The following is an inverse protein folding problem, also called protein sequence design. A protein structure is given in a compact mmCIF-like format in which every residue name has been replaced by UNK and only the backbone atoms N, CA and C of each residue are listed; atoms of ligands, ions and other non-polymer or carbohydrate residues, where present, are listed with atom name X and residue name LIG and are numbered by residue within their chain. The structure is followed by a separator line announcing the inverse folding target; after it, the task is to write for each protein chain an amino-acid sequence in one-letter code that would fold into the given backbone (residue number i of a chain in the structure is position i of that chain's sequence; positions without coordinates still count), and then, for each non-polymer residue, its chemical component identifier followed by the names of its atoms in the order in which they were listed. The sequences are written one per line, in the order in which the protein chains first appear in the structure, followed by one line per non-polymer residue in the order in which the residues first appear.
data_IF_112994679359
#
_entry.id   IF_112994679359
#
_cell.length_a   1.000
_cell.length_b   1.000
_cell.length_c   1.000
_cell.angle_alpha   90.00
_cell.angle_beta   90.00
_cell.angle_gamma   90.00
#
_symmetry.space_group_name_H-M   'P 1'
#
loop_
_entity.id
_entity.type
_entity.pdbx_description
1 polymer ?
#
# COMPACT_ATOMS: atom_id res chain seq x y z
N UNK A 1 -4.20 -14.81 -0.16
CA UNK A 1 -2.51 -14.06 -0.41
C UNK A 1 -2.64 -12.62 -0.27
N UNK A 2 -1.50 -12.01 0.86
CA UNK A 2 -1.78 -10.50 0.63
C UNK A 2 -0.19 -10.17 0.19
N UNK A 3 -0.36 -9.19 0.00
CA UNK A 3 1.19 -8.31 -0.47
C UNK A 3 1.04 -7.01 -0.12
N UNK A 4 2.61 -6.88 -0.31
CA UNK A 4 2.45 -5.57 -0.26
C UNK A 4 1.99 -4.26 -1.10
N UNK A 5 1.16 -3.72 -1.08
CA UNK A 5 0.65 -2.53 -2.39
C UNK A 5 1.41 -0.85 -2.47
N UNK A 6 1.38 -0.53 -0.80
CA UNK A 6 2.23 1.10 -0.82
C UNK A 6 2.20 0.94 0.77
N UNK A 7 3.68 2.10 0.54
CA UNK A 7 3.91 2.30 1.95
C UNK A 7 4.79 3.51 2.12
N UNK A 8 5.03 4.37 3.19
CA UNK A 8 5.85 5.22 3.07
C UNK A 8 6.40 5.75 1.73
N UNK A 9 7.04 6.71 1.27
CA UNK A 9 6.24 8.21 1.52
C UNK A 9 4.91 8.19 1.01
N UNK A 10 4.45 6.92 -0.08
CA UNK A 10 3.02 7.41 -0.61
C UNK A 10 2.37 7.52 0.37
N UNK A 11 1.88 6.89 1.35
CA UNK A 11 1.06 6.74 2.46
C UNK A 11 1.75 6.81 4.29
N UNK A 12 1.47 7.60 5.14
CA UNK A 12 2.08 7.60 5.99
C UNK A 12 1.39 6.83 7.73
N UNK A 13 -0.11 7.70 7.84
CA UNK A 13 -0.88 7.12 8.84
C UNK A 13 -2.59 6.52 8.07
N UNK A 14 -2.13 5.87 7.59
CA UNK A 14 -3.73 4.99 7.36
C UNK A 14 -4.05 4.61 8.20
N UNK A 15 -5.48 5.05 8.57
CA UNK A 15 -6.37 4.55 9.55
C UNK A 15 -7.92 3.99 9.56
N UNK A 16 -7.58 3.73 8.04
CA UNK A 16 -8.84 3.21 7.21
C UNK A 16 -8.68 2.80 6.04
N UNK A 17 -9.03 1.54 5.30
CA UNK A 17 -8.89 1.09 3.82
C UNK A 17 -10.11 0.34 3.14
N UNK A 18 -10.18 0.37 2.21
CA UNK A 18 -11.21 -0.27 1.10
C UNK A 18 -10.90 -0.62 -0.24
N UNK A 19 -11.54 -1.78 -1.14
CA UNK A 19 -11.09 -1.97 -2.19
C UNK A 19 -12.57 -2.14 -3.16
N UNK A 20 -12.72 -1.45 -4.50
CA UNK A 20 -13.85 -1.50 -5.31
C UNK A 20 -13.75 -2.55 -5.90
N UNK A 21 -15.05 -3.05 -6.44
CA UNK A 21 -15.21 -3.79 -7.71
C UNK A 21 -13.96 -3.75 -8.69
N UNK A 22 -13.20 -2.68 -9.03
CA UNK A 22 -12.77 -2.73 -10.07
C UNK A 22 -10.90 -2.54 -9.43
N UNK A 23 -10.59 -3.25 -8.36
CA UNK A 23 -9.24 -3.27 -7.86
C UNK A 23 -8.65 -2.31 -7.42
N UNK A 24 -9.69 0.01 -7.53
CA UNK A 24 -8.92 0.41 -6.25
C UNK A 24 -9.21 0.35 -5.15
N UNK A 25 -7.76 0.81 -4.55
CA UNK A 25 -7.27 1.38 -2.71
C UNK A 25 -7.56 2.58 -2.51
N UNK A 26 -8.71 2.39 -1.62
CA UNK A 26 -9.25 3.85 -0.77
C UNK A 26 -8.11 3.56 0.39
N UNK A 27 -7.92 4.29 1.21
CA UNK A 27 -7.01 4.44 2.00
C UNK A 27 -7.40 6.23 2.64
N UNK A 28 -7.91 6.28 4.67
CA UNK A 28 -7.99 7.21 4.45
C UNK A 28 -6.63 7.63 5.27
N UNK A 29 -5.85 8.81 5.06
CA UNK A 29 -4.47 9.45 5.84
C UNK A 29 -5.09 10.27 6.61
N UNK A 30 -5.02 10.06 7.54
CA UNK A 30 -5.37 11.12 9.03
C UNK A 30 -4.11 11.96 9.25
N UNK A 31 -3.50 13.30 9.48
CA UNK A 31 -2.55 13.74 9.62
C UNK A 31 -3.48 15.06 11.20
N UNK A 32 -4.39 14.67 11.47
CA UNK A 32 -4.93 15.32 12.55
C UNK A 32 -4.26 15.12 14.11
N UNK A 33 -3.15 14.16 14.53
CA UNK A 33 -2.18 14.18 15.96
C UNK A 33 -1.33 15.17 15.25
N UNK A 34 -1.19 16.14 16.68
CA UNK A 34 -0.55 17.41 16.86
C UNK A 34 1.00 17.18 16.10
N UNK A 35 0.68 17.61 14.33
CA UNK A 35 2.39 16.76 13.78
C UNK A 35 3.49 17.78 14.59
N UNK A 36 4.51 16.76 14.13
CA UNK A 36 5.90 17.02 14.74
C UNK A 36 6.40 18.78 14.19
N UNK A 37 7.17 19.40 14.49
CA UNK A 37 7.60 20.33 14.11
C UNK A 37 8.57 19.99 12.67
N UNK A 38 8.48 20.75 11.51
CA UNK A 38 8.93 20.24 10.54
C UNK A 38 8.01 19.05 9.45
N UNK A 39 7.04 18.82 10.09
CA UNK A 39 6.27 17.62 9.37
C UNK A 39 5.61 18.40 7.64
N UNK A 40 6.25 18.21 6.97
CA UNK A 40 6.25 19.05 5.57
C UNK A 40 5.39 17.63 4.90
N UNK A 41 4.54 17.54 4.76
CA UNK A 41 3.28 16.16 4.93
C UNK A 41 1.90 17.04 4.20
N UNK A 42 0.62 17.03 3.83
CA UNK A 42 -0.35 17.71 3.85
C UNK A 42 -1.04 18.13 5.00
N UNK A 43 -1.86 19.26 5.17
CA UNK A 43 -1.82 19.69 6.99
C UNK A 43 -3.18 19.24 6.89
N UNK A 44 -4.48 18.56 6.23
CA UNK A 44 -5.36 17.70 6.47
C UNK A 44 -5.50 16.24 6.16
N UNK A 45 -6.30 15.47 6.74
CA UNK A 45 -6.69 14.79 6.67
C UNK A 45 -6.86 14.40 5.16
N UNK A 46 -7.06 13.11 4.21
CA UNK A 46 -6.66 12.93 2.95
C UNK A 46 -7.42 11.53 2.73
N UNK A 47 -8.28 11.28 1.77
CA UNK A 47 -8.77 10.46 1.10
C UNK A 47 -7.75 9.87 -0.33
N UNK A 48 -7.42 8.92 0.10
CA UNK A 48 -5.85 8.38 -1.10
C UNK A 48 -7.02 7.37 -1.92
N UNK A 49 -7.29 7.72 -3.31
CA UNK A 49 -7.47 6.58 -4.01
C UNK A 49 -6.11 5.89 -5.19
N UNK A 50 -5.42 5.07 -4.82
CA UNK A 50 -4.59 3.91 -4.95
C UNK A 50 -5.04 3.09 -6.21
N UNK A 51 -3.85 2.64 -7.10
CA UNK A 51 -4.23 2.09 -8.25
C UNK A 51 -3.10 1.70 -8.95
N UNK A 52 -2.87 0.07 -8.98
CA UNK A 52 -1.99 -0.93 -9.75
C UNK A 52 -1.64 0.52 -11.01
N UNK A 53 -0.05 1.19 -11.04
CA UNK A 53 0.68 1.67 -12.36
C UNK A 53 0.68 0.17 -12.82
N UNK A 54 0.54 -0.26 -13.83
CA UNK A 54 1.48 -1.30 -14.67
C UNK A 54 2.64 -0.89 -14.89
N UNK A 55 3.39 -1.46 -14.06
CA UNK A 55 5.33 -0.40 -14.04
C UNK A 55 5.39 -1.50 -15.61
N UNK A 56 5.26 -0.35 -16.86
CA UNK A 56 6.14 -1.37 -18.07
C UNK A 56 7.48 -1.61 -17.67
N UNK A 57 7.01 -2.91 -18.10
CA UNK A 57 8.64 -4.03 -18.43
C UNK A 57 9.08 -4.96 -16.87
N UNK A 58 9.01 -4.94 -15.82
CA UNK A 58 9.72 -5.85 -14.53
C UNK A 58 8.56 -7.14 -14.08
N UNK A 59 8.23 -8.36 -14.85
CA UNK A 59 7.61 -9.13 -14.29
C UNK A 59 8.00 -9.38 -12.69
N UNK A 60 7.63 -8.96 -11.64
CA UNK A 60 7.65 -9.27 -10.37
C UNK A 60 8.08 -10.97 -10.39
N UNK A 61 9.12 -10.81 -10.68
CA UNK A 61 10.14 -12.54 -10.45
C UNK A 61 9.73 -13.15 -8.91
N UNK A 62 8.08 -13.97 -8.98
CA UNK A 62 8.53 -14.31 -7.78
C UNK A 62 9.65 -16.00 -8.07
N UNK A 63 10.20 -15.86 -6.74
CA UNK A 63 10.98 -17.26 -6.57
C UNK A 63 9.88 -17.85 -5.95
N UNK A 64 9.05 -18.65 -6.25
CA UNK A 64 8.70 -19.72 -5.76
C UNK A 64 9.46 -20.79 -5.12
N UNK A 65 9.07 -20.79 -3.57
CA UNK A 65 9.58 -21.27 -2.76
C UNK A 65 9.02 -22.87 -3.03
N UNK A 66 9.91 -23.68 -3.12
CA UNK A 66 9.30 -24.86 -3.29
C UNK A 66 8.80 -25.80 -2.13
N UNK A 67 7.56 -25.70 -2.15
CA UNK A 67 6.74 -26.45 -0.75
C UNK A 67 7.37 -27.92 -0.97
N UNK A 68 7.26 -28.14 0.89
CA UNK A 68 8.56 -29.65 0.08
C UNK A 68 8.71 -30.64 -0.27
N UNK A 69 9.29 -31.25 -0.39
CA UNK A 69 9.52 -32.76 -0.74
C UNK A 69 9.14 -33.75 0.13
N UNK A 70 7.59 -34.20 -0.44
CA UNK A 70 7.48 -35.41 0.15
C UNK A 70 7.94 -36.20 -0.80
N UNK A 71 8.74 -37.09 0.30
CA UNK A 71 9.62 -38.28 0.22
C UNK A 71 9.33 -39.47 1.62
N UNK A 72 8.05 -39.97 0.90
CA UNK A 72 7.60 -41.38 1.44
C UNK A 72 8.10 -42.00 3.01
#
# INVERSE_FOLDING_TARGET
MIELFSADPDIVTPTGLDVDHLGRVFAIESNTHFPPEGYDRHPTDRLLVLRDREVMGVPRSRPCLPTGSSTR
#
